data_IF_107356021577
#
_entry.id   IF_107356021577
#
_cell.length_a   1.000
_cell.length_b   1.000
_cell.length_c   1.000
_cell.angle_alpha   90.00
_cell.angle_beta   90.00
_cell.angle_gamma   90.00
#
_symmetry.space_group_name_H-M   'P 1'
#
loop_
_entity.id
_entity.type
_entity.pdbx_description
1 polymer ?
#
# COMPACT_ATOMS: atom_id res chain seq x y z
N UNK A 1 -8.08 -7.94 -15.59
CA UNK A 1 -7.62 -8.19 -16.43
C UNK A 1 -8.13 -7.93 -17.88
N UNK A 2 -7.76 -7.78 -18.79
CA UNK A 2 -7.93 -6.85 -20.27
C UNK A 2 -9.30 -7.62 -20.99
N UNK A 3 -9.36 -9.24 -20.97
CA UNK A 3 -10.84 -10.05 -21.17
C UNK A 3 -9.26 -10.41 -22.57
N UNK A 4 -8.54 -9.64 -23.39
CA UNK A 4 -7.84 -10.15 -24.79
C UNK A 4 -7.40 -11.93 -24.53
N UNK A 5 -7.80 -12.59 -25.66
CA UNK A 5 -7.07 -13.91 -25.35
C UNK A 5 -5.92 -13.91 -26.28
N UNK A 6 -5.10 -14.70 -26.31
CA UNK A 6 -3.89 -15.15 -27.50
C UNK A 6 -4.50 -15.35 -28.62
N UNK A 7 -5.81 -15.64 -28.77
CA UNK A 7 -6.57 -16.21 -30.24
C UNK A 7 -7.18 -14.85 -30.81
N UNK A 8 -7.24 -13.38 -29.87
CA UNK A 8 -7.62 -11.90 -30.51
C UNK A 8 -6.49 -11.66 -30.93
N UNK A 9 -5.25 -12.01 -30.57
CA UNK A 9 -4.11 -11.30 -31.07
C UNK A 9 -3.61 -11.91 -31.80
N UNK A 10 -3.75 -13.45 -32.53
CA UNK A 10 -3.12 -14.35 -33.26
C UNK A 10 -2.76 -13.43 -34.35
N UNK A 11 -3.71 -12.99 -35.30
CA UNK A 11 -3.25 -12.18 -36.71
C UNK A 11 -3.12 -10.52 -36.30
N UNK A 12 -2.89 -9.82 -35.40
CA UNK A 12 -2.33 -8.91 -34.58
C UNK A 12 -1.07 -8.35 -35.33
N UNK A 13 -0.76 -7.11 -35.97
CA UNK A 13 0.85 -6.83 -36.06
C UNK A 13 1.50 -6.59 -35.21
N UNK A 14 2.48 -7.04 -35.05
CA UNK A 14 3.33 -7.27 -33.76
C UNK A 14 4.15 -5.14 -34.21
N UNK A 15 4.24 -4.63 -32.64
CA UNK A 15 5.06 -3.36 -32.48
C UNK A 15 5.54 -3.04 -33.81
N UNK A 16 6.60 -4.07 -33.78
CA UNK A 16 7.83 -3.11 -34.58
C UNK A 16 7.62 -3.03 -35.83
N UNK A 17 6.31 -3.84 -36.26
CA UNK A 17 5.58 -4.08 -37.58
C UNK A 17 5.23 -2.32 -37.80
N UNK A 18 4.25 -1.76 -36.51
CA UNK A 18 3.53 -0.34 -36.58
C UNK A 18 4.84 0.97 -36.13
N UNK A 19 6.04 0.32 -35.82
CA UNK A 19 7.23 1.54 -34.79
C UNK A 19 7.27 2.80 -35.96
N UNK A 20 7.17 2.56 -36.67
CA UNK A 20 8.12 3.59 -37.93
C UNK A 20 6.96 4.42 -38.19
N UNK A 21 5.72 3.74 -38.07
CA UNK A 21 4.52 4.73 -38.46
C UNK A 21 3.68 5.59 -37.68
N UNK A 22 3.79 4.89 -36.24
CA UNK A 22 3.59 5.20 -34.77
C UNK A 22 4.39 7.26 -34.52
N UNK A 23 5.72 6.66 -34.95
CA UNK A 23 6.87 7.09 -34.60
C UNK A 23 6.58 8.64 -35.37
N UNK A 24 6.15 8.77 -36.71
CA UNK A 24 5.92 9.75 -37.79
C UNK A 24 4.21 10.72 -36.94
N UNK A 25 3.30 9.69 -37.00
CA UNK A 25 2.24 10.09 -36.13
C UNK A 25 2.38 10.39 -34.67
N UNK A 26 3.13 10.64 -34.32
CA UNK A 26 3.52 11.02 -32.49
C UNK A 26 4.29 11.89 -32.79
N UNK A 27 5.09 12.08 -33.72
CA UNK A 27 6.09 13.71 -33.77
C UNK A 27 5.67 14.56 -34.11
N UNK A 28 5.80 15.82 -32.56
CA UNK A 28 4.98 16.76 -32.26
C UNK A 28 3.92 16.72 -31.75
N UNK A 29 3.47 15.42 -31.39
CA UNK A 29 2.18 15.39 -30.56
C UNK A 29 2.56 15.38 -28.82
N UNK A 30 1.39 16.01 -27.75
CA UNK A 30 1.61 15.25 -26.68
C UNK A 30 0.84 14.13 -26.20
N UNK A 31 1.29 13.67 -24.91
CA UNK A 31 1.06 12.46 -24.87
C UNK A 31 -0.24 12.37 -23.15
N UNK A 32 -1.75 12.16 -23.22
CA UNK A 32 -2.22 12.01 -21.95
C UNK A 32 -2.54 11.02 -22.06
N UNK A 33 -2.68 10.67 -20.56
CA UNK A 33 -3.02 9.12 -19.77
C UNK A 33 -3.59 9.31 -18.53
N UNK A 34 -3.86 8.08 -18.40
CA UNK A 34 -3.97 7.72 -16.64
C UNK A 34 -2.91 6.63 -15.93
N UNK A 35 -1.99 7.45 -15.06
CA UNK A 35 -0.89 6.84 -14.99
C UNK A 35 -0.08 6.20 -15.84
N UNK A 36 -0.11 6.97 -17.18
CA UNK A 36 1.06 6.65 -17.78
C UNK A 36 2.40 6.81 -18.08
N UNK A 37 2.09 8.29 -17.01
CA UNK A 37 3.81 8.45 -16.68
C UNK A 37 4.95 7.12 -16.01
N UNK A 38 4.19 6.34 -15.68
CA UNK A 38 4.76 5.32 -14.92
C UNK A 38 4.45 4.13 -15.73
N UNK A 39 3.58 3.57 -16.15
CA UNK A 39 3.40 2.28 -17.05
C UNK A 39 3.33 2.59 -18.94
N UNK A 40 2.74 3.38 -19.25
CA UNK A 40 2.11 3.42 -20.76
C UNK A 40 3.47 3.72 -21.45
N UNK A 41 3.68 5.42 -21.03
CA UNK A 41 5.39 6.02 -21.64
C UNK A 41 6.32 5.30 -21.44
N UNK A 42 6.85 4.47 -20.12
CA UNK A 42 7.82 3.39 -20.24
C UNK A 42 7.86 2.48 -21.07
N UNK A 43 6.52 1.61 -21.15
CA UNK A 43 6.33 0.63 -21.65
C UNK A 43 6.88 1.05 -23.46
N UNK A 44 6.33 2.19 -23.99
CA UNK A 44 6.23 2.71 -25.35
C UNK A 44 7.68 3.10 -26.21
N UNK A 45 7.89 3.30 -24.78
CA UNK A 45 9.51 4.27 -25.53
C UNK A 45 10.87 2.84 -25.13
N UNK A 46 10.30 2.05 -24.04
CA UNK A 46 11.02 0.74 -24.50
C UNK A 46 10.61 0.03 -25.99
N UNK A 47 9.32 -0.17 -26.37
CA UNK A 47 8.99 -0.94 -27.27
C UNK A 47 9.63 -0.12 -28.58
N UNK A 48 10.09 1.46 -28.54
CA UNK A 48 10.33 1.93 -30.07
C UNK A 48 11.95 2.01 -30.05
N UNK A 49 12.38 1.53 -28.80
CA UNK A 49 14.17 0.87 -28.95
C UNK A 49 14.44 -0.13 -29.30
N UNK A 50 13.18 -1.35 -29.01
CA UNK A 50 13.42 -2.27 -29.12
C UNK A 50 12.75 -2.75 -30.60
N UNK A 51 12.20 -1.61 -31.16
CA UNK A 51 11.88 -1.36 -32.72
C UNK A 51 13.13 -1.09 -33.49
N UNK A 52 14.25 -0.42 -32.89
CA UNK A 52 15.46 -0.05 -33.43
C UNK A 52 15.03 1.80 -33.77
N UNK A 53 13.71 2.61 -33.26
CA UNK A 53 13.43 3.51 -33.34
C UNK A 53 13.74 4.55 -31.98
N UNK A 54 14.75 5.82 -32.24
CA UNK A 54 14.83 6.31 -31.08
C UNK A 54 14.21 7.26 -30.80
N UNK A 55 12.94 7.51 -30.68
CA UNK A 55 11.46 8.06 -30.41
C UNK A 55 11.97 9.23 -29.05
N UNK A 56 12.36 10.96 -28.98
CA UNK A 56 12.52 11.87 -28.24
C UNK A 56 11.73 12.21 -27.33
N UNK A 57 10.98 11.74 -26.34
CA UNK A 57 9.93 11.94 -25.04
C UNK A 57 9.71 13.24 -24.73
N UNK A 58 11.07 14.20 -24.42
CA UNK A 58 11.74 15.35 -23.80
C UNK A 58 10.98 16.52 -24.80
N UNK A 59 10.76 16.49 -26.18
CA UNK A 59 10.08 16.94 -26.93
C UNK A 59 8.90 17.04 -26.98
N UNK A 60 7.79 16.16 -26.14
CA UNK A 60 6.20 16.11 -25.75
C UNK A 60 6.22 16.16 -24.29
N UNK A 61 4.80 17.00 -24.39
CA UNK A 61 4.33 17.33 -23.02
C UNK A 61 3.76 15.96 -22.64
N UNK A 62 3.80 15.23 -21.30
CA UNK A 62 3.29 14.21 -21.12
C UNK A 62 2.18 14.69 -19.57
N UNK A 63 1.29 14.17 -20.04
CA UNK A 63 0.15 14.70 -18.95
C UNK A 63 -0.39 13.74 -18.29
N UNK A 64 -0.39 13.12 -17.19
CA UNK A 64 -0.78 11.91 -16.36
C UNK A 64 -1.69 12.61 -15.49
N UNK A 65 -3.31 12.58 -15.96
CA UNK A 65 -4.95 12.40 -15.22
C UNK A 65 -4.82 12.05 -13.92
N UNK A 66 -4.06 11.07 -13.60
CA UNK A 66 -4.09 10.11 -12.36
C UNK A 66 -3.08 11.41 -11.44
N UNK A 67 -1.70 11.61 -11.98
CA UNK A 67 -1.11 12.75 -11.15
C UNK A 67 -1.52 14.08 -10.65
N UNK A 68 -2.18 14.71 -11.65
CA UNK A 68 -3.59 15.49 -11.76
C UNK A 68 -4.49 15.71 -10.38
N UNK A 69 -4.65 14.38 -10.70
CA UNK A 69 -6.26 13.79 -9.58
C UNK A 69 -5.40 13.96 -7.81
N UNK A 70 -4.37 13.49 -8.33
CA UNK A 70 -3.56 13.19 -6.42
C UNK A 70 -3.23 14.61 -6.26
N UNK A 71 -2.89 15.62 -7.33
CA UNK A 71 -2.45 16.39 -6.64
C UNK A 71 -3.78 17.83 -6.27
N UNK A 72 -4.62 17.32 -6.84
CA UNK A 72 -6.13 18.15 -6.96
C UNK A 72 -6.97 18.09 -5.67
N UNK A 73 -6.81 16.75 -5.55
CA UNK A 73 -8.47 15.89 -4.84
C UNK A 73 -7.10 15.68 -3.48
N UNK A 74 -8.07 16.59 -2.30
CA UNK A 74 -6.92 16.35 -1.16
C UNK A 74 -7.57 15.12 -0.27
N UNK A 75 -6.47 14.33 -0.25
CA UNK A 75 -6.89 13.25 0.90
C UNK A 75 -6.38 13.49 2.38
N UNK A 76 -7.24 14.57 3.07
CA UNK A 76 -7.52 14.90 4.95
C UNK A 76 -9.35 14.80 4.77
N UNK A 77 -8.72 14.97 6.43
CA UNK A 77 -10.25 14.84 6.92
C UNK A 77 -11.02 15.47 6.33
N UNK A 78 -11.12 17.18 6.03
CA UNK A 78 -12.10 17.75 5.64
C UNK A 78 -12.89 17.28 4.56
N UNK A 79 -11.76 16.60 3.12
CA UNK A 79 -12.19 16.05 1.82
C UNK A 79 -13.19 14.50 2.34
N UNK A 80 -12.37 14.03 3.29
CA UNK A 80 -13.43 12.88 3.81
C UNK A 80 -14.81 13.17 4.18
N UNK A 81 -14.64 14.01 5.05
CA UNK A 81 -15.78 14.73 5.74
C UNK A 81 -16.75 15.41 4.41
N UNK A 82 -16.71 16.05 3.62
CA UNK A 82 -17.31 16.74 2.87
C UNK A 82 -17.98 15.34 1.51
N UNK A 83 -16.90 14.36 1.49
CA UNK A 83 -17.57 13.14 0.62
C UNK A 83 -18.18 11.70 1.01
N UNK A 84 -17.94 12.16 2.26
CA UNK A 84 -19.02 11.04 2.92
C UNK A 84 -20.66 11.43 3.73
N UNK A 85 -20.71 12.57 4.33
CA UNK A 85 -21.30 13.26 4.58
C UNK A 85 -22.22 14.59 3.69
N UNK A 86 -21.14 14.57 2.96
CA UNK A 86 -22.50 15.48 1.87
C UNK A 86 -22.07 17.37 2.32
N UNK A 87 -21.29 17.13 3.25
CA UNK A 87 -20.95 18.93 3.68
C UNK A 87 -19.55 19.31 4.09
N UNK A 88 -19.58 20.82 3.95
CA UNK A 88 -18.42 21.34 4.51
C UNK A 88 -17.74 21.01 5.82
N UNK A 89 -16.69 20.64 6.04
CA UNK A 89 -16.18 20.51 7.47
C UNK A 89 -16.28 22.33 8.08
N UNK A 90 -15.88 22.77 7.75
CA UNK A 90 -15.85 24.27 8.04
C UNK A 90 -17.40 24.73 8.30
N UNK A 91 -18.28 24.32 7.97
CA UNK A 91 -20.13 24.69 7.74
C UNK A 91 -20.26 24.27 9.56
N UNK A 92 -19.85 23.10 9.95
CA UNK A 92 -19.81 22.26 11.20
C UNK A 92 -19.20 22.45 12.16
N UNK A 93 -17.59 22.79 11.34
CA UNK A 93 -16.32 22.49 12.97
C UNK A 93 -15.63 23.82 12.67
N UNK A 94 -14.64 23.70 13.71
CA UNK A 94 -13.60 24.41 13.38
C UNK A 94 -12.36 23.55 13.62
N UNK A 95 -11.68 23.68 12.44
CA UNK A 95 -10.49 22.86 12.39
C UNK A 95 -9.65 22.90 13.47
N UNK A 96 -9.17 21.31 13.93
CA UNK A 96 -7.73 21.76 14.42
C UNK A 96 -7.95 21.57 15.94
N UNK A 97 -9.29 21.79 16.34
CA UNK A 97 -9.81 21.03 17.19
C UNK A 97 -9.56 19.93 18.03
N UNK A 98 -8.95 19.14 18.94
CA UNK A 98 -8.73 17.73 19.11
C UNK A 98 -10.12 17.37 19.42
N UNK A 99 -11.62 18.18 20.15
CA UNK A 99 -12.50 17.14 20.35
C UNK A 99 -13.68 17.52 19.16
N UNK A 100 -12.98 18.15 17.82
CA UNK A 100 -14.04 18.55 16.98
C UNK A 100 -13.12 17.45 15.86
N UNK A 101 -12.21 17.61 15.87
CA UNK A 101 -11.88 16.66 14.95
C UNK A 101 -11.78 15.11 15.16
N UNK A 102 -11.96 14.46 16.35
CA UNK A 102 -12.48 13.18 16.58
C UNK A 102 -14.18 13.21 16.50
N UNK A 103 -14.86 14.03 16.52
CA UNK A 103 -16.23 13.74 16.03
C UNK A 103 -16.35 13.82 14.65
N UNK A 104 -15.66 14.61 14.01
CA UNK A 104 -15.40 14.81 12.40
C UNK A 104 -14.74 13.60 11.84
N UNK A 105 -13.96 13.30 12.44
CA UNK A 105 -13.47 11.33 12.14
C UNK A 105 -14.42 10.52 12.57
N UNK A 106 -15.22 10.62 13.94
CA UNK A 106 -16.46 9.72 13.95
C UNK A 106 -17.26 9.18 13.22
N UNK A 107 -17.91 10.81 12.38
CA UNK A 107 -19.04 10.82 11.05
C UNK A 107 -18.58 10.51 9.76
N UNK A 108 -17.19 10.64 9.76
CA UNK A 108 -16.76 10.01 8.69
C UNK A 108 -16.82 8.19 8.78
N UNK A 109 -16.20 7.71 9.50
CA UNK A 109 -16.62 6.23 9.86
C UNK A 109 -17.97 6.18 9.46
N UNK A 110 -18.94 6.16 10.18
CA UNK A 110 -20.26 6.56 9.95
C UNK A 110 -20.73 6.43 8.98
N UNK A 111 -20.54 7.48 7.99
CA UNK A 111 -20.26 7.71 6.16
C UNK A 111 -20.09 6.46 5.63
N UNK A 112 -18.95 5.82 5.99
CA UNK A 112 -18.10 5.11 5.40
C UNK A 112 -19.17 3.95 5.68
N UNK A 113 -19.38 3.49 6.63
CA UNK A 113 -19.81 2.47 6.86
C UNK A 113 -21.12 1.92 6.82
N UNK A 114 -22.09 3.23 6.07
CA UNK A 114 -23.51 3.30 5.44
C UNK A 114 -23.59 3.04 4.04
N UNK A 115 -22.19 4.31 3.69
CA UNK A 115 -22.05 3.91 1.97
C UNK A 115 -21.72 2.64 1.59
N UNK A 116 -20.78 2.08 2.39
CA UNK A 116 -20.34 0.64 1.95
C UNK A 116 -21.28 -0.46 2.54
N UNK A 117 -22.21 -0.11 3.11
CA UNK A 117 -22.87 -1.24 4.15
C UNK A 117 -23.28 -2.40 3.27
N UNK A 118 -22.90 -3.78 3.61
CA UNK A 118 -23.19 -5.23 3.22
C UNK A 118 -24.66 -5.56 2.47
N UNK A 119 -25.86 -4.82 3.05
CA UNK A 119 -27.38 -4.80 2.89
C UNK A 119 -27.22 -4.19 1.23
N UNK A 120 -26.80 -2.70 1.58
CA UNK A 120 -26.79 -2.08 0.38
C UNK A 120 -25.91 -1.38 -0.40
N UNK A 121 -24.82 -2.46 -0.10
CA UNK A 121 -23.47 -2.25 -1.29
C UNK A 121 -23.78 -2.59 -2.87
N UNK A 122 -23.51 -1.42 -4.00
CA UNK A 122 -24.00 -1.72 -5.21
C UNK A 122 -22.54 -2.78 -5.56
N UNK A 123 -21.71 -2.56 -5.00
CA UNK A 123 -20.52 -3.61 -5.23
C UNK A 123 -19.74 -4.35 -3.81
N UNK A 124 -20.28 -5.79 -4.18
CA UNK A 124 -20.08 -6.80 -2.74
C UNK A 124 -18.20 -6.67 -2.12
N UNK A 125 -17.80 -6.71 -3.20
CA UNK A 125 -16.05 -6.62 -3.14
C UNK A 125 -16.05 -5.65 -1.92
N UNK A 126 -16.70 -4.61 -2.12
CA UNK A 126 -16.44 -3.43 -1.34
C UNK A 126 -17.20 -2.94 -0.27
N UNK A 127 -18.03 -4.12 0.34
CA UNK A 127 -18.78 -4.01 1.77
C UNK A 127 -17.94 -3.93 2.80
N UNK A 128 -17.98 -3.10 3.66
CA UNK A 128 -17.55 -2.99 5.25
C UNK A 128 -18.59 -3.07 6.28
N UNK A 129 -18.59 -4.22 6.83
CA UNK A 129 -19.67 -4.76 7.61
C UNK A 129 -18.81 -4.24 8.52
N UNK A 130 -20.23 -3.91 9.89
CA UNK A 130 -19.80 -2.95 10.93
C UNK A 130 -19.24 -4.11 12.34
N UNK A 131 -18.09 -4.31 11.83
CA UNK A 131 -17.03 -5.30 12.94
C UNK A 131 -16.18 -4.79 12.96
N UNK A 132 -15.24 -4.45 14.41
CA UNK A 132 -14.49 -3.57 14.59
C UNK A 132 -13.01 -4.16 14.54
N UNK A 133 -13.36 -5.88 14.26
CA UNK A 133 -11.73 -6.99 14.11
C UNK A 133 -11.61 -6.57 12.74
N UNK A 134 -12.44 -6.69 11.84
CA UNK A 134 -12.36 -6.66 10.27
C UNK A 134 -12.04 -5.11 9.69
N UNK A 135 -12.47 -4.41 10.51
CA UNK A 135 -12.24 -2.90 10.14
C UNK A 135 -10.95 -2.36 10.45
N UNK A 136 -10.93 -2.83 11.54
CA UNK A 136 -8.94 -2.86 12.25
C UNK A 136 -8.07 -3.41 11.38
N UNK A 137 -8.69 -4.40 10.43
CA UNK A 137 -7.37 -5.75 10.17
C UNK A 137 -7.89 -4.69 8.20
N UNK A 138 -9.01 -4.47 7.99
CA UNK A 138 -9.01 -3.81 6.39
C UNK A 138 -7.97 -2.68 6.81
N UNK A 139 -8.06 -1.80 7.65
CA UNK A 139 -6.89 -0.67 7.62
C UNK A 139 -6.17 -0.66 8.04
N UNK A 140 -5.16 -1.43 8.17
CA UNK A 140 -3.90 -1.95 8.51
C UNK A 140 -3.15 -1.59 6.84
N UNK A 141 -2.08 -0.51 6.99
CA UNK A 141 -1.57 0.06 6.26
C UNK A 141 0.18 -0.52 5.79
N UNK A 142 0.00 -1.68 7.05
CA UNK A 142 1.15 -1.87 6.85
C UNK A 142 1.52 -3.20 7.88
N UNK A 143 2.65 -4.34 8.18
CA UNK A 143 2.59 -5.43 9.06
C UNK A 143 3.46 -4.91 10.62
N UNK A 144 3.60 -3.90 10.72
CA UNK A 144 4.23 -3.21 11.95
C UNK A 144 3.42 -3.88 13.58
N UNK A 145 4.33 -4.38 14.22
CA UNK A 145 4.25 -4.84 15.42
C UNK A 145 4.28 -3.88 16.24
N UNK A 146 5.38 -2.53 16.11
CA UNK A 146 5.87 -1.48 17.20
C UNK A 146 5.39 -0.72 16.32
N UNK A 147 4.87 0.74 16.73
CA UNK A 147 3.93 1.76 16.13
C UNK A 147 5.43 2.38 15.27
N UNK A 148 6.48 2.19 15.46
CA UNK A 148 7.63 3.44 15.33
C UNK A 148 8.47 2.03 13.49
N UNK A 149 7.78 0.58 13.66
CA UNK A 149 8.21 -0.19 12.84
C UNK A 149 9.18 -0.45 12.43
N UNK A 150 9.90 -1.18 13.87
CA UNK A 150 11.44 -1.11 14.00
C UNK A 150 10.87 -3.24 13.96
N UNK A 151 9.73 -3.45 14.46
CA UNK A 151 9.58 -5.10 14.91
C UNK A 151 8.41 -5.25 13.84
N UNK A 152 8.60 -6.12 12.88
CA UNK A 152 7.23 -5.97 11.42
C UNK A 152 6.75 -7.64 11.63
N UNK A 153 5.98 -8.21 10.98
CA UNK A 153 5.17 -9.32 10.95
C UNK A 153 5.98 -9.68 10.08
N UNK A 154 6.53 -10.78 9.33
CA UNK A 154 6.94 -11.69 8.45
C UNK A 154 6.60 -12.99 7.91
N UNK A 155 5.97 -13.31 6.79
CA UNK A 155 5.51 -14.86 6.82
C UNK A 155 6.77 -15.50 6.97
N UNK A 156 6.81 -17.29 7.49
CA UNK A 156 7.78 -17.71 7.54
C UNK A 156 7.96 -18.56 6.45
N UNK A 157 9.43 -18.87 6.03
CA UNK A 157 9.32 -19.15 4.66
C UNK A 157 10.15 -20.97 5.53
N UNK A 158 9.85 -22.08 4.37
CA UNK A 158 10.68 -23.35 4.47
C UNK A 158 12.03 -23.26 3.36
N UNK A 159 12.85 -24.04 3.98
CA UNK A 159 13.71 -24.70 3.42
C UNK A 159 14.01 -24.24 1.82
N UNK A 160 13.03 -24.48 1.34
CA UNK A 160 12.57 -24.70 -0.47
C UNK A 160 12.19 -23.31 -0.47
N UNK A 161 11.96 -22.37 0.12
CA UNK A 161 11.50 -20.95 0.11
C UNK A 161 10.08 -20.95 -0.01
N UNK A 162 9.46 -21.62 0.05
CA UNK A 162 7.55 -21.29 0.42
C UNK A 162 7.43 -20.97 1.73
N UNK A 163 6.02 -19.95 1.49
CA UNK A 163 5.30 -19.83 2.87
C UNK A 163 4.64 -20.92 3.67
N UNK A 164 5.46 -21.15 4.85
CA UNK A 164 4.55 -21.99 5.95
C UNK A 164 2.88 -21.48 6.23
N UNK A 165 2.40 -21.96 6.00
CA UNK A 165 1.19 -22.43 6.20
C UNK A 165 0.65 -22.81 7.35
N UNK A 166 -0.80 -22.70 8.36
CA UNK A 166 -1.21 -23.60 9.21
C UNK A 166 -2.20 -24.17 8.57
N UNK A 167 -2.83 -24.47 9.57
CA UNK A 167 -4.21 -25.70 9.20
C UNK A 167 -5.07 -24.91 8.80
N UNK A 168 -5.62 -24.16 8.94
CA UNK A 168 -6.34 -22.81 8.31
C UNK A 168 -6.30 -22.33 6.97
N UNK A 169 -4.91 -22.60 6.64
CA UNK A 169 -4.59 -22.28 5.15
C UNK A 169 -3.84 -20.94 5.08
N UNK A 170 -3.77 -20.34 6.60
CA UNK A 170 -3.27 -18.43 6.47
C UNK A 170 -1.86 -19.14 6.74
N UNK A 171 -1.20 -17.42 6.22
CA UNK A 171 0.36 -18.32 6.58
C UNK A 171 0.51 -18.10 8.05
N UNK A 172 2.04 -18.41 8.30
CA UNK A 172 2.74 -18.68 9.63
C UNK A 172 3.47 -17.38 9.42
N UNK A 173 3.26 -16.33 10.82
CA UNK A 173 3.69 -14.85 10.50
C UNK A 173 5.02 -15.64 12.25
N UNK A 174 5.50 -14.43 11.74
CA UNK A 174 7.20 -14.02 12.82
C UNK A 174 7.12 -13.07 13.00
N UNK A 175 7.86 -12.25 14.49
CA UNK A 175 8.19 -10.90 14.33
C UNK A 175 9.56 -11.10 13.78
N UNK A 176 9.78 -9.83 13.13
CA UNK A 176 11.45 -9.68 12.60
C UNK A 176 11.94 -8.08 13.02
N UNK A 177 12.90 -8.05 13.32
CA UNK A 177 13.40 -6.95 13.30
C UNK A 177 13.79 -6.05 11.59
N UNK A 178 12.46 -4.74 11.31
CA UNK A 178 12.95 -3.99 10.63
C UNK A 178 14.31 -2.95 10.14
N UNK A 179 15.32 -3.30 11.19
CA UNK A 179 16.36 -1.95 11.13
C UNK A 179 17.37 -3.04 11.55
N UNK A 180 18.87 -1.83 11.57
CA UNK A 180 20.23 -2.35 11.90
C UNK A 180 20.59 -3.72 11.44
N UNK A 181 21.64 -4.44 12.44
CA UNK A 181 22.78 -5.49 12.00
C UNK A 181 21.27 -6.80 11.24
N UNK A 182 20.58 -6.58 11.98
CA UNK A 182 19.29 -7.78 12.51
C UNK A 182 18.30 -7.34 11.59
N UNK A 183 18.20 -6.83 10.84
CA UNK A 183 16.76 -6.49 9.81
C UNK A 183 16.61 -7.24 9.12
N UNK A 184 15.19 -8.09 9.17
CA UNK A 184 15.09 -9.62 8.33
C UNK A 184 15.07 -10.58 9.43
N UNK A 185 15.70 -10.61 10.47
CA UNK A 185 15.94 -11.81 11.53
C UNK A 185 14.94 -11.88 12.80
N UNK A 186 14.31 -13.35 13.06
CA UNK A 186 13.37 -12.94 14.21
C UNK A 186 13.88 -12.95 15.15
N UNK A 187 13.16 -11.84 15.76
CA UNK A 187 13.52 -11.59 17.06
C UNK A 187 13.52 -12.42 18.41
N UNK A 188 13.05 -13.50 18.47
CA UNK A 188 13.05 -14.67 19.22
C UNK A 188 14.96 -15.30 19.15
N UNK A 189 15.10 -15.39 18.04
CA UNK A 189 16.46 -15.91 17.53
C UNK A 189 17.34 -15.33 18.14
N UNK A 190 17.18 -13.34 17.27
CA UNK A 190 18.67 -12.76 18.02
C UNK A 190 18.60 -12.47 19.81
N UNK A 191 17.62 -12.35 20.56
CA UNK A 191 17.25 -12.62 21.58
C UNK A 191 18.00 -13.67 21.88
N UNK A 192 18.23 -14.82 21.84
CA UNK A 192 18.66 -16.06 22.11
C UNK A 192 20.10 -15.94 21.49
N UNK A 193 20.69 -15.12 20.40
CA UNK A 193 21.93 -15.26 19.98
C UNK A 193 22.91 -14.23 20.88
N UNK A 194 21.98 -13.49 20.97
CA UNK A 194 22.34 -12.17 21.09
C UNK A 194 21.32 -11.73 22.72
N UNK A 195 21.58 -12.11 23.67
CA UNK A 195 20.84 -11.90 24.94
C UNK A 195 21.40 -9.74 25.07
N UNK A 196 22.25 -9.79 24.94
CA UNK A 196 23.14 -7.81 25.47
C UNK A 196 22.09 -7.43 24.32
N UNK A 197 21.63 -7.71 22.81
CA UNK A 197 20.81 -6.67 21.81
C UNK A 197 19.59 -6.02 22.80
N UNK A 198 19.04 -7.00 23.63
CA UNK A 198 17.74 -6.70 24.04
C UNK A 198 18.34 -5.23 25.17
N UNK A 199 19.14 -5.73 26.19
CA UNK A 199 19.24 -4.21 27.16
C UNK A 199 20.01 -3.30 26.29
N UNK A 200 20.64 -3.14 25.46
CA UNK A 200 21.11 -2.21 24.37
C UNK A 200 19.91 -1.84 23.94
N UNK A 201 18.52 -2.07 23.42
CA UNK A 201 17.85 -1.63 22.89
C UNK A 201 16.96 -0.94 24.01
N UNK A 202 16.97 -1.25 25.15
CA UNK A 202 16.37 -0.50 26.11
C UNK A 202 16.80 0.82 26.61
N UNK A 203 18.18 0.65 26.49
CA UNK A 203 18.91 1.86 27.44
C UNK A 203 19.36 2.90 25.64
N UNK A 204 18.97 3.03 24.89
CA UNK A 204 19.30 3.44 23.64
C UNK A 204 17.96 3.90 23.26
N UNK A 205 17.77 5.06 22.25
CA UNK A 205 16.67 6.09 21.68
C UNK A 205 16.02 5.12 20.85
N UNK A 206 15.23 4.48 21.27
CA UNK A 206 13.80 3.85 21.07
C UNK A 206 12.63 4.06 21.48
N UNK A 207 11.51 4.40 20.83
CA UNK A 207 9.96 4.71 21.23
C UNK A 207 10.09 3.66 22.48
N UNK A 208 9.25 3.85 23.57
CA UNK A 208 8.59 3.39 24.56
C UNK A 208 8.05 1.75 24.26
N UNK A 209 6.87 2.75 22.57
CA UNK A 209 6.42 1.60 22.50
C UNK A 209 6.90 0.39 21.82
N UNK A 210 7.92 0.55 21.18
CA UNK A 210 8.91 -0.84 20.74
C UNK A 210 9.71 -1.33 21.93
N UNK A 211 10.06 -0.56 23.21
CA UNK A 211 10.81 -1.27 24.24
C UNK A 211 9.36 -2.21 24.76
N UNK A 212 8.54 -2.01 24.89
CA UNK A 212 7.80 -2.43 25.64
C UNK A 212 7.07 -3.90 24.71
N UNK A 213 7.21 -3.79 23.55
CA UNK A 213 6.93 -4.83 22.03
C UNK A 213 8.20 -6.05 22.72
N UNK A 214 9.68 -5.18 22.38
CA UNK A 214 10.26 -6.31 22.55
C UNK A 214 10.29 -6.96 24.25
N UNK A 215 9.74 -6.48 25.02
CA UNK A 215 9.94 -6.55 26.16
C UNK A 215 8.65 -7.83 26.48
N UNK A 216 7.69 -7.97 25.75
CA UNK A 216 6.37 -8.66 25.72
C UNK A 216 7.12 -10.05 24.74
N UNK A 217 7.30 -9.88 23.88
CA UNK A 217 8.12 -11.00 23.15
C UNK A 217 8.86 -11.68 23.85
N UNK A 218 9.91 -11.23 24.27
CA UNK A 218 10.83 -11.58 25.33
C UNK A 218 10.40 -12.58 26.36
N UNK A 219 9.50 -11.65 27.25
CA UNK A 219 8.73 -12.24 28.14
C UNK A 219 7.69 -14.22 27.56
N UNK A 220 7.15 -13.69 26.63
CA UNK A 220 6.11 -14.89 26.16
C UNK A 220 7.30 -15.88 25.30
N UNK A 221 8.21 -15.89 25.36
CA UNK A 221 9.43 -17.07 24.82
C UNK A 221 9.95 -17.55 26.31
N UNK A 222 10.20 -16.63 27.20
CA UNK A 222 10.58 -17.37 28.50
C UNK A 222 9.12 -18.46 29.34
N UNK A 223 8.19 -17.69 29.43
CA UNK A 223 7.04 -18.86 29.88
C UNK A 223 6.39 -19.75 28.83
N UNK A 224 6.85 -20.01 27.84
CA UNK A 224 6.92 -21.47 26.82
C UNK A 224 8.02 -22.54 27.08
N UNK A 225 9.42 -22.04 27.97
CA UNK A 225 9.64 -22.93 28.59
C UNK A 225 9.65 -23.75 30.28
#
# INVERSE_FOLDING_TARGET
MTGITNEDVADAPKFQDLAQKLSEEFKGCDFAGYNSNHFDVPILAEEFLRAGIDFDFSKSNLVDAQTIFHKMERRNLAAAYKFYCGRKMEDDFEAHRADQDAEVTYRVLMGQLDKYNPETAEEADRALPNDMKYLAEFSKMNDNVDFAGRIVWRDMKGPDGKVLTKEDGSPMRQEVFNFGKYKGCAVTEVLQKDPGYYSWMLSNDFTNNTKQVLTRIRLREFNKK
#
